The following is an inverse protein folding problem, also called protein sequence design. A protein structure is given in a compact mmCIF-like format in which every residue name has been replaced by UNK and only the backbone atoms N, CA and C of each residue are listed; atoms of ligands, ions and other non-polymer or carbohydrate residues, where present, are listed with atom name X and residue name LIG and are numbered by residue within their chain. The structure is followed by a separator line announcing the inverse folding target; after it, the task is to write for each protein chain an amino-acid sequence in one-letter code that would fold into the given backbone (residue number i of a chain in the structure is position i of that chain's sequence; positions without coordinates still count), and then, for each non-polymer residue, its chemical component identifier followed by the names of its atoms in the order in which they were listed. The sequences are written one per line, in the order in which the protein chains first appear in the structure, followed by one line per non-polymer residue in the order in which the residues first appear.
data_IF_885346089162
#
_entry.id   IF_885346089162
#
_cell.length_a   1.000
_cell.length_b   1.000
_cell.length_c   1.000
_cell.angle_alpha   90.00
_cell.angle_beta   90.00
_cell.angle_gamma   90.00
#
_symmetry.space_group_name_H-M   'P 1'
#
loop_
_entity.id
_entity.type
_entity.pdbx_description
1 polymer ?
#
# COMPACT_ATOMS: atom_id res chain seq x y z
N UNK A 1 -13.23 6.74 6.92
CA UNK A 1 -11.71 6.04 7.84
C UNK A 1 -11.05 7.36 7.94
N UNK A 2 -10.62 8.25 8.85
CA UNK A 2 -9.55 9.19 8.67
C UNK A 2 -8.19 8.55 9.76
N UNK A 3 -7.42 9.10 9.03
CA UNK A 3 -6.10 8.87 9.79
C UNK A 3 -5.42 10.13 9.06
N UNK A 4 -5.62 11.09 10.26
CA UNK A 4 -4.83 12.50 10.26
C UNK A 4 -4.51 13.14 11.35
N UNK A 5 -3.13 13.09 11.26
CA UNK A 5 -1.54 14.22 12.04
C UNK A 5 -2.31 14.25 13.77
N UNK A 6 -2.68 13.23 14.13
CA UNK A 6 -2.32 13.01 15.55
C UNK A 6 -1.68 11.74 15.77
N UNK A 7 -0.49 11.27 16.21
CA UNK A 7 0.13 10.36 16.50
C UNK A 7 -1.42 9.71 18.05
N UNK A 8 -2.37 8.74 17.46
CA UNK A 8 -3.58 7.95 17.94
C UNK A 8 -3.12 6.88 17.19
N UNK A 9 -2.70 5.86 17.96
CA UNK A 9 -2.52 4.15 17.82
C UNK A 9 -3.29 3.68 16.81
N UNK A 10 -3.47 3.53 15.84
CA UNK A 10 -4.31 2.88 14.49
C UNK A 10 -3.44 1.72 14.27
N UNK A 11 -3.69 1.04 14.46
CA UNK A 11 -3.16 -0.76 14.31
C UNK A 11 -4.14 -0.93 12.76
N UNK A 12 -3.41 -1.05 11.72
CA UNK A 12 -4.56 -1.20 10.78
C UNK A 12 -4.16 -2.72 10.32
N UNK A 13 -4.54 -4.16 11.20
CA UNK A 13 -4.06 -5.26 10.79
C UNK A 13 -5.18 -5.63 10.01
N UNK A 14 -4.46 -5.72 8.55
CA UNK A 14 -4.67 -6.77 7.29
C UNK A 14 -4.54 -8.23 7.73
N UNK A 15 -4.84 -8.75 7.34
CA UNK A 15 -5.36 -10.19 8.06
C UNK A 15 -5.30 -10.69 6.46
N UNK A 16 -4.77 -11.75 6.01
CA UNK A 16 -4.42 -12.73 5.16
C UNK A 16 -3.11 -11.93 4.46
N UNK A 17 -2.62 -10.56 4.46
CA UNK A 17 -1.11 -9.80 3.82
C UNK A 17 -0.15 -10.90 3.30
N UNK A 18 0.16 -11.55 2.13
CA UNK A 18 1.39 -12.41 2.00
C UNK A 18 2.55 -11.85 1.76
N UNK A 19 2.68 -10.30 1.03
CA UNK A 19 3.49 -9.62 1.36
C UNK A 19 2.95 -7.98 1.81
N UNK A 20 4.12 -8.11 2.71
CA UNK A 20 4.23 -6.43 3.30
C UNK A 20 5.48 -5.85 2.96
N UNK A 21 5.33 -4.25 2.41
CA UNK A 21 6.62 -3.45 2.42
C UNK A 21 6.80 -2.18 3.58
N UNK A 22 7.54 -2.26 4.33
CA UNK A 22 7.34 -0.88 5.06
C UNK A 22 8.94 0.31 5.02
N UNK A 23 8.32 1.53 4.99
CA UNK A 23 9.41 2.50 4.61
C UNK A 23 10.44 3.42 5.80
N UNK A 24 9.58 3.12 7.11
CA UNK A 24 9.53 3.91 8.50
C UNK A 24 10.41 2.83 9.46
N UNK A 25 11.90 2.27 9.75
CA UNK A 25 12.34 1.90 10.90
C UNK A 25 11.65 2.10 12.41
N UNK A 26 11.29 2.87 12.86
CA UNK A 26 9.98 2.87 13.76
C UNK A 26 8.81 1.57 13.38
N UNK A 27 8.49 1.61 12.21
CA UNK A 27 6.93 1.40 12.20
C UNK A 27 7.64 -0.49 12.00
N UNK A 28 8.91 -0.56 10.87
CA UNK A 28 8.60 -1.68 10.85
C UNK A 28 9.43 -2.63 12.34
N UNK A 29 10.50 -2.22 12.82
CA UNK A 29 10.74 -2.51 14.42
C UNK A 29 9.19 -2.82 14.97
N UNK A 30 8.23 -1.99 15.54
CA UNK A 30 6.88 -2.02 15.96
C UNK A 30 6.24 -3.05 15.12
N UNK A 31 5.98 -3.37 13.83
CA UNK A 31 5.33 -4.39 12.90
C UNK A 31 6.12 -5.63 13.43
N UNK A 32 7.21 -5.83 13.42
CA UNK A 32 7.46 -7.41 13.86
C UNK A 32 7.68 -7.39 14.67
N UNK A 33 7.88 -6.85 16.25
CA UNK A 33 7.41 -7.47 17.03
C UNK A 33 5.78 -8.00 17.75
N UNK A 34 4.75 -7.21 16.80
CA UNK A 34 3.38 -7.21 16.52
C UNK A 34 3.54 -8.95 16.49
N UNK A 35 3.86 -8.92 14.55
CA UNK A 35 3.82 -10.31 14.33
C UNK A 35 4.53 -11.72 15.08
N UNK A 36 5.19 -10.92 15.66
CA UNK A 36 5.91 -12.23 16.75
C UNK A 36 4.70 -12.39 17.67
N UNK A 37 4.48 -11.38 18.39
CA UNK A 37 3.45 -11.93 19.35
C UNK A 37 2.19 -12.08 18.71
N UNK A 38 1.76 -11.61 17.59
CA UNK A 38 0.61 -12.16 17.61
C UNK A 38 0.86 -13.76 16.46
N UNK A 39 1.59 -14.67 16.73
CA UNK A 39 2.66 -15.58 15.81
C UNK A 39 2.03 -15.77 14.18
N UNK A 40 2.03 -14.44 13.88
CA UNK A 40 1.92 -14.49 12.26
C UNK A 40 3.12 -13.84 11.23
N UNK A 41 3.04 -14.97 10.50
CA UNK A 41 3.87 -14.67 9.33
C UNK A 41 3.75 -14.32 8.27
N UNK A 42 4.12 -13.81 7.78
CA UNK A 42 3.83 -13.05 6.32
C UNK A 42 4.70 -14.35 5.52
N UNK A 43 4.01 -14.70 4.31
CA UNK A 43 5.25 -14.70 3.42
C UNK A 43 6.61 -14.26 3.61
N UNK A 44 6.45 -12.94 2.78
CA UNK A 44 7.59 -12.16 2.77
C UNK A 44 7.30 -10.64 3.64
N UNK A 45 8.51 -10.04 3.97
CA UNK A 45 8.41 -8.94 5.30
C UNK A 45 9.86 -8.09 4.53
N UNK A 46 9.45 -6.73 3.93
CA UNK A 46 10.58 -5.99 3.39
C UNK A 46 10.58 -5.18 3.96
N UNK A 47 11.81 -4.14 4.41
CA UNK A 47 11.85 -3.00 4.66
C UNK A 47 12.54 -2.30 3.50
N UNK A 48 11.78 -1.28 2.68
CA UNK A 48 12.21 -0.89 1.39
C UNK A 48 11.06 0.23 0.64
N UNK A 49 11.48 1.24 -0.13
CA UNK A 49 10.53 2.46 -0.72
C UNK A 49 9.26 1.26 -1.55
N UNK A 50 8.32 1.53 -1.07
CA UNK A 50 6.67 1.09 -1.15
C UNK A 50 6.47 1.67 -3.09
N UNK A 51 6.42 2.67 -3.59
CA UNK A 51 6.94 3.20 -4.66
C UNK A 51 7.73 2.28 -5.79
N UNK A 52 8.34 1.69 -5.37
CA UNK A 52 8.93 0.11 -6.12
C UNK A 52 8.25 -0.60 -6.41
N UNK A 53 7.26 -0.94 -5.16
CA UNK A 53 6.49 -2.36 -5.28
C UNK A 53 7.71 -3.43 -4.96
N UNK A 54 7.62 -4.70 -5.76
CA UNK A 54 8.51 -6.10 -5.35
C UNK A 54 8.06 -6.63 -6.62
N UNK A 55 9.58 -5.86 -7.48
CA UNK A 55 9.01 -7.14 -8.86
C UNK A 55 9.19 -8.16 -8.56
N UNK A 56 10.53 -8.58 -7.86
CA UNK A 56 10.41 -10.34 -7.79
C UNK A 56 9.35 -11.28 -7.70
N UNK A 57 8.85 -10.48 -7.06
CA UNK A 57 7.30 -11.29 -6.54
C UNK A 57 5.69 -10.77 -7.28
N UNK A 58 5.82 -10.38 -8.34
CA UNK A 58 5.04 -9.99 -8.92
C UNK A 58 4.72 -10.89 -10.45
N UNK A 59 3.68 -11.31 -11.10
CA UNK A 59 2.36 -10.24 -10.85
C UNK A 59 1.38 -10.87 -9.63
N UNK A 60 1.18 -9.31 -9.09
CA UNK A 60 0.47 -9.21 -8.03
C UNK A 60 -1.25 -9.79 -8.15
N UNK A 61 -2.25 -10.56 -7.48
CA UNK A 61 -3.31 -10.56 -7.43
C UNK A 61 -4.25 -8.87 -7.25
N UNK A 62 -3.57 -8.21 -6.19
CA UNK A 62 -3.71 -7.54 -5.49
C UNK A 62 -3.02 -6.39 -4.88
N UNK A 63 -2.80 -5.14 -5.32
CA UNK A 63 -2.06 -4.26 -4.06
C UNK A 63 -2.88 -3.23 -3.20
N UNK A 64 -2.49 -2.92 -2.23
CA UNK A 64 -3.72 -2.13 -1.22
C UNK A 64 -2.36 -1.58 -0.61
N UNK A 65 -1.82 0.19 -0.83
CA UNK A 65 -1.57 1.44 -0.58
C UNK A 65 -2.05 1.87 0.96
N UNK A 66 -1.16 1.90 1.85
CA UNK A 66 -2.14 2.70 3.23
C UNK A 66 -1.29 3.45 3.41
N UNK A 67 -1.06 4.79 1.87
CA UNK A 67 -0.50 5.98 2.41
C UNK A 67 -1.26 6.72 1.31
N UNK A 68 -1.34 7.74 1.22
CA UNK A 68 -1.62 8.95 0.61
C UNK A 68 -0.52 9.19 -0.95
N UNK A 69 -0.82 9.26 -1.74
CA UNK A 69 -0.12 8.98 -2.86
C UNK A 69 -0.49 10.47 -3.91
N UNK A 70 0.67 11.27 -4.17
CA UNK A 70 0.56 12.57 -4.94
C UNK A 70 -0.49 11.99 -6.05
N UNK A 71 0.14 11.07 -7.02
CA UNK A 71 -0.51 10.34 -8.09
C UNK A 71 -0.16 8.91 -8.17
N UNK A 72 -0.84 8.12 -9.16
CA UNK A 72 -0.70 6.51 -8.70
C UNK A 72 1.03 6.00 -9.56
N UNK A 73 1.20 5.03 -8.61
CA UNK A 73 2.39 4.75 -9.03
C UNK A 73 2.43 3.88 -10.38
N UNK A 74 3.53 3.76 -11.70
CA UNK A 74 2.93 3.25 -12.61
C UNK A 74 3.53 1.78 -12.56
N UNK A 75 4.67 2.20 -11.52
CA UNK A 75 5.62 0.51 -11.34
C UNK A 75 4.51 -0.19 -10.86
N UNK A 76 3.65 0.16 -9.87
CA UNK A 76 2.82 -0.84 -9.17
C UNK A 76 1.54 -1.35 -9.81
N UNK A 77 1.36 -0.43 -11.04
CA UNK A 77 0.00 -0.85 -11.90
C UNK A 77 0.59 -1.82 -12.81
N UNK A 78 2.68 -2.06 -12.83
CA UNK A 78 2.79 -2.77 -14.07
C UNK A 78 2.77 -4.03 -13.37
N UNK A 79 2.82 -3.94 -12.19
CA UNK A 79 2.91 -5.60 -11.25
C UNK A 79 1.65 -6.13 -10.69
N UNK A 80 0.51 -5.09 -11.75
CA UNK A 80 -0.80 -5.80 -11.37
C UNK A 80 -0.76 -7.66 -12.24
N UNK A 81 -1.34 -8.36 -12.10
CA UNK A 81 -2.14 -9.00 -13.11
C UNK A 81 -3.02 -8.51 -13.85
N UNK A 82 -3.57 -8.73 -15.12
CA UNK A 82 -4.84 -9.01 -15.95
C UNK A 82 -6.02 -9.44 -14.99
N UNK A 83 -6.72 -8.37 -14.36
CA UNK A 83 -7.77 -8.88 -13.31
C UNK A 83 -7.15 -8.25 -12.20
N UNK A 84 -6.53 -8.01 -11.85
CA UNK A 84 -5.62 -7.69 -10.55
C UNK A 84 -6.02 -6.29 -10.17
N UNK A 85 -6.15 -5.70 -8.94
CA UNK A 85 -6.66 -4.81 -8.50
C UNK A 85 -5.30 -4.00 -7.49
N UNK A 86 -5.69 -2.18 -7.74
CA UNK A 86 -4.68 -1.69 -6.84
C UNK A 86 -5.73 -0.79 -6.15
N UNK A 87 -5.87 -0.97 -4.89
CA UNK A 87 -6.70 0.40 -3.67
C UNK A 87 -5.81 1.13 -3.25
N UNK A 88 -5.73 2.54 -3.73
CA UNK A 88 -4.45 3.44 -3.29
C UNK A 88 -5.35 4.66 -2.71
N UNK A 89 -5.14 5.43 -1.77
CA UNK A 89 -5.52 6.95 -1.59
C UNK A 89 -4.69 8.08 -2.72
N UNK A 90 -4.98 8.68 -3.35
CA UNK A 90 -4.06 9.46 -4.48
C UNK A 90 -4.88 11.26 -4.23
N UNK A 91 -3.71 11.94 -4.25
CA UNK A 91 -4.28 13.56 -3.59
C UNK A 91 -2.89 14.25 -2.67
N UNK A 92 -3.04 15.20 -1.92
CA UNK A 92 -2.22 15.55 -0.79
C UNK A 92 -3.46 15.60 0.17
N UNK A 93 -4.41 16.29 0.52
CA UNK A 93 -5.51 16.52 1.64
C UNK A 93 -6.23 16.60 1.17
N UNK A 94 -7.57 16.46 1.06
CA UNK A 94 -8.23 15.29 1.28
C UNK A 94 -7.58 14.41 0.43
N UNK A 95 -7.96 13.25 0.61
CA UNK A 95 -6.96 12.03 -0.91
C UNK A 95 -8.71 11.22 -1.49
N UNK A 96 -8.80 11.26 -2.23
CA UNK A 96 -9.44 10.17 -3.18
C UNK A 96 -9.09 8.92 -3.12
N UNK A 97 -10.00 7.92 -2.34
CA UNK A 97 -9.80 6.61 -2.28
C UNK A 97 -10.13 6.21 -3.98
N UNK A 98 -9.27 5.47 -4.45
CA UNK A 98 -9.25 4.92 -6.25
C UNK A 98 -8.62 3.69 -6.19
N UNK A 99 -9.78 2.68 -6.36
CA UNK A 99 -9.77 1.15 -7.33
C UNK A 99 -9.62 1.81 -8.74
N UNK A 100 -7.87 0.62 -8.51
CA UNK A 100 -7.76 0.69 -10.10
C UNK A 100 -8.14 -1.09 -10.74
N UNK A 101 -8.88 -1.31 -11.58
CA UNK A 101 -8.11 -3.12 -12.10
C UNK A 101 -7.99 -2.76 -13.24
N UNK A 102 -6.58 -3.88 -13.64
CA UNK A 102 -5.79 -3.99 -15.16
C UNK A 102 -6.62 -4.52 -15.22
N UNK A 103 -6.97 -4.46 -16.91
CA UNK A 103 -8.40 -4.99 -17.94
C UNK A 103 -7.56 -5.79 -18.68
N UNK A 104 -6.26 -5.16 -19.18
CA UNK A 104 -5.09 -5.34 -20.34
C UNK A 104 -3.98 -5.23 -20.06
N UNK A 105 -3.31 -5.81 -21.25
CA UNK A 105 -1.52 -5.13 -20.68
C UNK A 105 -1.56 -3.84 -21.00
N UNK A 106 -2.37 -3.28 -21.38
CA UNK A 106 -2.04 -1.70 -21.22
C UNK A 106 -3.42 -0.66 -20.96
N UNK A 107 -4.45 -1.23 -21.04
CA UNK A 107 -6.16 0.07 -20.14
C UNK A 107 -6.01 -1.27 -18.78
N UNK A 108 -6.49 0.05 -17.84
CA UNK A 108 -6.45 -0.01 -16.87
C UNK A 108 -8.28 0.71 -16.78
N UNK A 109 -9.16 0.32 -15.36
CA UNK A 109 -10.41 1.05 -15.32
C UNK A 109 -10.15 1.38 -13.99
N UNK A 110 -10.71 2.65 -13.82
CA UNK A 110 -10.97 3.35 -12.73
C UNK A 110 -12.00 3.55 -11.62
N UNK A 111 -12.22 3.52 -10.47
CA UNK A 111 -13.34 3.57 -9.64
C UNK A 111 -12.53 4.68 -8.38
N UNK A 112 -13.68 5.47 -8.03
CA UNK A 112 -12.96 6.47 -6.83
C UNK A 112 -14.26 6.61 -5.70
N UNK A 113 -13.60 6.78 -4.62
CA UNK A 113 -15.15 6.25 -3.55
C UNK A 113 -14.05 8.16 -3.08
N UNK A 114 -15.20 8.00 -1.54
CA UNK A 114 -15.31 9.15 -0.72
C UNK A 114 -13.66 9.67 -0.46
N UNK A 115 -13.58 10.60 -0.15
CA UNK A 115 -12.39 11.39 1.09
C UNK A 115 -12.19 11.02 1.66
N UNK A 116 -10.87 10.47 2.41
CA UNK A 116 -10.08 10.17 3.16
C UNK A 116 -8.87 10.88 3.59
N UNK A 117 -7.92 10.72 4.32
CA UNK A 117 -6.82 11.11 5.13
C UNK A 117 -5.81 9.71 5.38
N UNK A 118 -4.88 10.33 4.74
CA UNK A 118 -3.68 8.93 5.09
C UNK A 118 -2.23 9.97 5.41
N UNK A 119 -1.65 9.47 5.50
CA UNK A 119 -0.30 9.98 5.77
C UNK A 119 0.37 9.95 4.52
N UNK A 120 1.17 10.87 3.76
CA UNK A 120 2.33 11.01 3.33
C UNK A 120 2.77 9.82 2.50
N UNK A 121 2.47 9.06 0.81
CA UNK A 121 3.70 7.93 0.90
C UNK A 121 4.51 8.73 0.29
N UNK A 122 5.81 8.33 1.19
CA UNK A 122 7.10 8.63 1.33
C UNK A 122 7.78 7.79 -0.02
N UNK A 123 8.29 8.50 -1.00
CA UNK A 123 9.55 8.08 -1.71
C UNK A 123 10.84 8.93 -1.58
N UNK A 124 11.93 7.78 -2.21
CA UNK A 124 13.27 8.71 -2.06
C UNK A 124 13.82 9.22 -1.61
N UNK A 125 13.76 9.02 0.14
CA UNK A 125 15.41 9.13 1.10
C UNK A 125 15.99 8.55 0.94
N UNK A 126 17.53 8.57 0.64
CA UNK A 126 18.68 8.80 0.55
C UNK A 126 19.14 9.91 0.97
#
# INVERSE_FOLDING_TARGET
MICSHTIRKYIQIVLNVKYTLHFLIEIDVKTNLLFRKLNYRPRKYVFGDGYKGLPEEAPFDSIIVTCGAPEIPQTLLGQLKIGGRLVIPVGSDPQIMTLIIRESATDFSKETFGEFRFVPFLGGKN
#
